data_IF_921935904350
#
_entry.id   IF_921935904350
#
_cell.length_a   1.000
_cell.length_b   1.000
_cell.length_c   1.000
_cell.angle_alpha   90.00
_cell.angle_beta   90.00
_cell.angle_gamma   90.00
#
_symmetry.space_group_name_H-M   'P 1'
#
loop_
_entity.id
_entity.type
_entity.pdbx_description
1 polymer ?
#
# COMPACT_ATOMS: atom_id res chain seq x y z
N UNK A 1 15.90 8.39 9.21
CA UNK A 1 14.44 7.80 8.93
C UNK A 1 14.67 6.47 8.43
N UNK A 2 13.78 5.91 9.29
CA UNK A 2 13.77 4.36 9.20
C UNK A 2 13.21 3.74 7.23
N UNK A 3 13.92 3.18 7.07
CA UNK A 3 14.08 2.18 5.60
C UNK A 3 13.21 1.03 5.20
N UNK A 4 12.83 0.67 6.42
CA UNK A 4 12.08 -0.96 6.76
C UNK A 4 10.91 -0.36 7.05
N UNK A 5 9.94 -1.47 7.21
CA UNK A 5 8.27 -1.43 7.81
C UNK A 5 8.08 -2.92 7.68
N UNK A 6 7.85 -3.48 8.71
CA UNK A 6 7.27 -4.93 8.71
C UNK A 6 5.66 -4.73 9.41
N UNK A 7 4.95 -5.49 8.68
CA UNK A 7 3.21 -5.21 9.02
C UNK A 7 2.82 -6.74 9.16
N UNK A 8 3.01 -7.22 10.14
CA UNK A 8 1.89 -8.28 10.67
C UNK A 8 0.18 -8.16 10.43
N UNK A 9 -0.51 -8.25 9.68
CA UNK A 9 -2.02 -7.85 9.69
C UNK A 9 -3.08 -9.03 11.15
N UNK A 10 -2.33 -9.77 10.75
CA UNK A 10 -3.20 -10.64 12.01
C UNK A 10 -3.03 -9.84 13.24
N UNK A 11 -1.92 -8.73 13.71
CA UNK A 11 -1.95 -8.00 15.14
C UNK A 11 -2.16 -6.77 14.73
N UNK A 12 -1.66 -6.56 13.39
CA UNK A 12 -1.51 -4.88 13.42
C UNK A 12 -2.97 -4.79 12.40
N UNK A 13 -3.36 -3.54 12.65
CA UNK A 13 -4.83 -2.87 11.78
C UNK A 13 -4.05 -2.10 11.06
N UNK A 14 -4.33 -2.44 9.38
CA UNK A 14 -4.01 -1.78 8.10
C UNK A 14 -4.89 -0.41 8.47
N UNK A 15 -5.84 -0.18 8.75
CA UNK A 15 -6.94 0.80 9.00
C UNK A 15 -5.69 1.91 9.78
N UNK A 16 -5.57 1.54 11.12
CA UNK A 16 -4.89 2.61 11.90
C UNK A 16 -3.50 2.65 11.38
N UNK A 17 -2.50 1.63 10.57
CA UNK A 17 -0.86 1.73 10.75
C UNK A 17 -0.70 2.02 8.99
N UNK A 18 -1.45 1.77 8.20
CA UNK A 18 -1.40 1.56 6.74
C UNK A 18 -1.80 2.95 6.10
N UNK A 19 -3.40 2.64 5.80
CA UNK A 19 -4.47 2.93 5.19
C UNK A 19 -4.26 4.87 4.91
N UNK A 20 -3.57 5.64 6.39
CA UNK A 20 -3.41 7.08 5.90
C UNK A 20 -2.47 7.29 5.56
N UNK A 21 -1.07 6.49 5.10
CA UNK A 21 0.27 6.64 4.67
C UNK A 21 0.13 7.37 3.25
N UNK A 22 0.36 8.75 2.89
CA UNK A 22 0.52 9.11 1.58
C UNK A 22 1.70 9.06 0.73
N UNK A 23 0.77 9.46 -0.40
CA UNK A 23 1.77 9.04 -1.62
C UNK A 23 3.14 10.52 -1.80
N UNK A 24 3.66 10.22 -2.19
CA UNK A 24 5.22 11.63 -2.04
C UNK A 24 5.72 11.95 -3.72
N UNK A 25 6.51 12.72 -3.27
CA UNK A 25 6.77 13.04 -5.10
C UNK A 25 8.34 14.09 -4.59
N UNK A 26 8.70 14.19 -5.44
CA UNK A 26 10.05 15.19 -5.23
C UNK A 26 9.25 16.66 -6.03
N UNK A 27 9.91 17.75 -5.84
CA UNK A 27 9.10 19.44 -5.97
C UNK A 27 9.43 19.12 -7.71
N UNK A 28 10.62 18.78 -8.20
CA UNK A 28 11.20 19.08 -9.54
C UNK A 28 10.46 17.62 -10.15
N UNK A 29 10.03 16.68 -9.62
CA UNK A 29 9.55 15.93 -10.49
C UNK A 29 8.12 16.28 -10.41
N UNK A 30 7.22 16.83 -10.07
CA UNK A 30 5.89 17.13 -9.85
C UNK A 30 5.53 18.42 -11.09
N UNK A 31 7.15 19.58 -10.83
CA UNK A 31 6.83 20.53 -11.90
C UNK A 31 7.44 19.88 -13.45
N UNK A 32 8.48 18.98 -13.26
CA UNK A 32 8.67 18.14 -14.80
C UNK A 32 7.16 17.37 -15.41
N UNK A 33 6.74 16.56 -14.78
CA UNK A 33 5.45 15.93 -14.90
C UNK A 33 4.14 16.94 -15.09
N UNK A 34 3.92 18.18 -14.72
CA UNK A 34 3.14 19.01 -15.02
C UNK A 34 3.42 19.93 -16.58
N UNK A 35 4.65 20.37 -16.46
CA UNK A 35 5.65 20.48 -18.02
C UNK A 35 5.16 19.79 -19.11
N UNK A 36 4.97 17.99 -18.53
CA UNK A 36 4.25 17.42 -19.80
C UNK A 36 3.12 17.06 -19.75
N UNK A 37 2.37 17.86 -18.86
CA UNK A 37 0.56 17.41 -18.60
C UNK A 37 0.09 16.33 -17.47
N UNK A 38 1.09 15.77 -16.96
CA UNK A 38 0.96 15.07 -16.71
C UNK A 38 0.76 15.45 -14.88
N UNK A 39 0.15 15.03 -13.74
CA UNK A 39 0.14 15.23 -12.68
C UNK A 39 -0.64 16.73 -12.29
N UNK A 40 -1.59 16.60 -13.29
CA UNK A 40 -2.26 17.82 -12.90
C UNK A 40 -2.91 18.29 -12.02
N UNK A 41 -3.49 17.08 -10.91
CA UNK A 41 -4.06 17.66 -9.83
C UNK A 41 -3.28 17.26 -8.52
N UNK A 42 -2.05 16.83 -9.19
CA UNK A 42 -1.16 17.22 -7.94
C UNK A 42 -1.11 18.05 -6.85
N UNK A 43 -1.34 18.09 -5.82
CA UNK A 43 -1.15 19.11 -4.46
C UNK A 43 -0.09 19.18 -3.74
N UNK A 44 0.20 19.60 -2.50
CA UNK A 44 0.44 19.10 -0.87
C UNK A 44 -0.43 18.64 0.03
N UNK A 45 -1.91 18.69 -0.61
CA UNK A 45 -2.96 18.18 0.02
C UNK A 45 -3.41 17.00 0.00
N UNK A 46 -3.23 16.01 -1.23
CA UNK A 46 -3.08 15.02 -2.03
C UNK A 46 -1.64 14.32 -1.43
N UNK A 47 -0.44 15.05 -1.65
CA UNK A 47 1.10 14.03 -1.58
C UNK A 47 1.89 14.85 -0.55
N UNK A 48 2.39 13.58 -0.14
CA UNK A 48 4.07 14.69 0.55
C UNK A 48 4.83 15.44 -0.84
N UNK A 49 5.43 16.34 -0.26
CA UNK A 49 5.82 17.21 -1.54
C UNK A 49 7.56 17.39 -1.22
N UNK A 50 8.29 16.91 -0.84
CA UNK A 50 9.35 16.89 -0.89
C UNK A 50 10.94 17.82 -1.98
N UNK A 51 11.76 18.43 -0.74
CA UNK A 51 12.54 19.44 -1.66
C UNK A 51 13.78 18.65 -1.25
N UNK A 52 15.07 19.00 -1.83
CA UNK A 52 16.46 18.10 -1.44
C UNK A 52 17.15 18.56 -0.16
N UNK A 53 16.15 19.53 0.68
CA UNK A 53 16.35 19.36 2.24
C UNK A 53 15.11 18.40 3.03
N UNK A 54 14.50 19.08 2.84
CA UNK A 54 12.89 18.99 3.67
C UNK A 54 11.94 18.71 2.80
N UNK A 55 10.49 18.35 3.65
CA UNK A 55 8.65 18.16 3.88
C UNK A 55 8.72 19.06 3.86
N UNK A 56 7.77 19.21 2.62
CA UNK A 56 7.22 21.00 2.22
C UNK A 56 5.75 21.17 3.20
N UNK A 57 5.33 20.05 2.99
CA UNK A 57 4.24 20.34 3.65
C UNK A 57 3.58 20.75 5.31
N UNK A 58 3.13 21.68 5.46
CA UNK A 58 3.04 22.64 6.76
C UNK A 58 2.52 21.33 7.80
N UNK A 59 1.72 20.28 7.40
CA UNK A 59 1.68 19.62 8.75
C UNK A 59 2.69 18.47 9.16
N UNK A 60 3.85 18.15 7.99
CA UNK A 60 4.90 17.13 8.33
C UNK A 60 4.30 16.13 7.95
N UNK A 61 4.82 14.83 8.46
CA UNK A 61 4.37 13.29 8.39
C UNK A 61 3.43 13.24 8.92
N UNK A 62 2.34 12.61 8.96
CA UNK A 62 1.11 11.60 9.63
C UNK A 62 2.24 10.39 10.41
N UNK A 63 3.20 9.77 10.12
CA UNK A 63 4.25 8.87 10.78
C UNK A 63 5.74 9.18 10.38
N UNK A 64 6.66 8.76 11.35
CA UNK A 64 7.69 8.97 11.17
C UNK A 64 8.70 8.21 9.93
N UNK A 65 7.79 7.23 9.55
CA UNK A 65 7.94 6.73 8.54
C UNK A 65 6.91 6.36 7.23
N UNK A 66 6.08 7.29 7.10
CA UNK A 66 4.63 7.54 6.58
C UNK A 66 5.75 7.29 5.03
N UNK A 67 6.76 6.95 4.53
CA UNK A 67 7.03 7.26 2.96
C UNK A 67 7.11 5.51 2.68
N UNK A 68 7.78 4.68 3.74
CA UNK A 68 7.91 3.33 3.68
C UNK A 68 6.75 2.40 3.93
N UNK A 69 5.83 2.83 4.74
CA UNK A 69 4.22 2.91 5.05
C UNK A 69 3.48 2.73 3.78
N UNK A 70 3.52 4.20 2.91
CA UNK A 70 2.75 4.25 1.77
C UNK A 70 3.08 2.63 0.63
N UNK A 71 4.44 2.70 0.58
CA UNK A 71 5.48 1.61 -0.15
C UNK A 71 4.49 0.40 0.06
N UNK A 72 4.39 0.04 1.67
CA UNK A 72 3.53 -1.22 1.96
C UNK A 72 2.30 -1.20 1.32
N UNK A 73 1.52 0.21 0.99
CA UNK A 73 0.15 0.55 0.70
C UNK A 73 0.10 0.43 -0.93
N UNK A 74 1.43 0.84 -1.40
CA UNK A 74 1.50 0.32 -2.95
C UNK A 74 1.42 -0.94 -2.88
N UNK A 75 2.14 -1.90 -2.32
CA UNK A 75 2.66 -3.56 -2.51
C UNK A 75 1.32 -4.39 -2.18
N UNK A 76 0.56 -3.99 -1.06
CA UNK A 76 -1.01 -4.07 -0.87
C UNK A 76 -2.00 -4.56 -2.00
N UNK A 77 -2.24 -2.92 -2.94
CA UNK A 77 -2.88 -2.58 -3.70
C UNK A 77 -2.38 -3.71 -5.21
N UNK A 78 -1.00 -3.52 -5.07
CA UNK A 78 -0.70 -4.55 -6.34
C UNK A 78 -1.03 -5.92 -6.33
N UNK A 79 -0.50 -6.49 -5.09
CA UNK A 79 -1.15 -7.81 -4.97
C UNK A 79 -2.40 -8.51 -5.02
N UNK A 80 -3.08 -7.04 -4.69
CA UNK A 80 -4.41 -7.71 -4.86
C UNK A 80 -4.86 -7.64 -5.96
N UNK A 81 -4.02 -7.16 -6.84
CA UNK A 81 -4.54 -7.62 -8.82
C UNK A 81 -4.55 -9.26 -8.43
N UNK A 82 -4.12 -10.09 -8.24
CA UNK A 82 -4.77 -11.15 -7.74
C UNK A 82 -5.96 -11.62 -7.96
N UNK A 83 -6.78 -10.54 -7.55
CA UNK A 83 -8.07 -10.67 -7.30
C UNK A 83 -8.40 -11.87 -6.48
N UNK A 84 -7.85 -12.00 -5.19
CA UNK A 84 -7.58 -12.63 -3.95
C UNK A 84 -7.13 -12.36 -2.96
N UNK A 85 -7.27 -12.35 -1.65
CA UNK A 85 -6.28 -12.42 -0.45
C UNK A 85 -5.14 -13.22 -0.78
N UNK A 86 -4.22 -13.04 -0.13
CA UNK A 86 -2.84 -13.75 -0.14
C UNK A 86 -2.86 -14.26 1.36
N UNK A 87 -2.86 -15.42 1.72
CA UNK A 87 -2.25 -16.03 2.59
C UNK A 87 -0.65 -16.45 2.78
N UNK A 88 0.17 -15.52 3.06
CA UNK A 88 1.68 -15.97 2.94
C UNK A 88 2.35 -14.68 3.50
N UNK A 89 3.53 -14.70 3.05
CA UNK A 89 4.56 -13.41 3.63
C UNK A 89 5.20 -12.91 2.35
N UNK A 90 4.75 -11.52 2.25
CA UNK A 90 5.31 -10.72 0.84
C UNK A 90 7.04 -9.82 1.82
N UNK A 91 8.05 -10.28 1.00
CA UNK A 91 9.34 -9.47 1.04
C UNK A 91 9.58 -9.03 -0.01
N UNK A 92 9.85 -7.19 -0.01
CA UNK A 92 10.28 -6.18 -1.03
C UNK A 92 11.26 -5.35 -0.57
N UNK A 93 12.85 -5.58 -1.52
CA UNK A 93 13.54 -4.57 -0.89
C UNK A 93 13.65 -3.40 -2.47
N UNK A 94 13.49 -2.17 -2.19
CA UNK A 94 13.57 -1.00 -3.63
C UNK A 94 12.36 -1.64 -4.66
N UNK A 95 11.22 -2.11 -4.36
CA UNK A 95 9.94 -2.90 -5.10
C UNK A 95 9.84 -1.31 -5.44
N UNK A 96 8.74 -1.83 -6.53
CA UNK A 96 7.91 -0.89 -7.11
C UNK A 96 6.77 -1.93 -7.86
N UNK A 97 5.62 -0.61 -8.60
CA UNK A 97 4.05 -1.30 -8.98
C UNK A 97 4.79 -2.55 -10.33
N UNK A 98 6.07 -2.05 -11.04
CA UNK A 98 6.60 -3.02 -12.27
C UNK A 98 6.98 -4.85 -11.50
N UNK A 99 7.37 -4.56 -10.32
CA UNK A 99 8.66 -5.55 -9.92
C UNK A 99 7.55 -6.60 -9.24
N UNK A 100 6.59 -5.55 -8.25
CA UNK A 100 5.55 -6.13 -7.73
C UNK A 100 4.31 -6.73 -9.08
N UNK A 101 4.34 -6.63 -9.71
CA UNK A 101 2.97 -6.98 -10.79
C UNK A 101 3.87 -8.23 -11.48
N UNK A 102 5.61 -8.14 -11.40
CA UNK A 102 6.25 -9.04 -12.29
C UNK A 102 6.18 -10.84 -11.24
N UNK A 103 6.25 -10.64 -9.71
CA UNK A 103 6.35 -10.87 -9.12
C UNK A 103 4.54 -12.09 -9.19
N UNK A 104 3.93 -11.47 -9.22
CA UNK A 104 2.57 -11.46 -9.41
C UNK A 104 2.52 -12.88 -10.56
N UNK A 105 2.73 -12.58 -11.56
CA UNK A 105 2.30 -13.19 -12.84
C UNK A 105 3.66 -14.59 -12.72
N UNK A 106 5.06 -14.48 -12.28
CA UNK A 106 5.58 -15.47 -11.85
C UNK A 106 4.80 -16.03 -10.75
N UNK A 107 4.26 -16.04 -9.40
CA UNK A 107 3.57 -16.94 -8.93
C UNK A 107 2.23 -17.29 -9.26
N UNK A 108 1.63 -16.67 -10.42
CA UNK A 108 0.27 -17.23 -11.01
C UNK A 108 0.87 -18.81 -12.10
N UNK A 109 2.07 -18.32 -12.81
CA UNK A 109 2.56 -19.64 -13.93
C UNK A 109 3.27 -20.45 -13.35
N UNK A 110 3.59 -20.34 -12.09
CA UNK A 110 3.78 -21.52 -11.05
C UNK A 110 2.68 -22.00 -10.35
N UNK A 111 2.03 -22.82 -10.73
CA UNK A 111 0.95 -23.82 -10.02
C UNK A 111 0.97 -24.47 -9.07
N UNK A 112 2.73 -24.64 -8.93
CA UNK A 112 2.76 -25.57 -7.58
C UNK A 112 3.09 -24.68 -6.57
N UNK A 113 3.46 -23.69 -6.25
CA UNK A 113 3.67 -22.59 -5.80
C UNK A 113 2.50 -21.56 -4.95
N UNK A 114 1.23 -21.89 -5.39
CA UNK A 114 -0.12 -21.88 -4.87
C UNK A 114 -1.04 -22.91 -5.01
N UNK A 115 -2.13 -22.85 -3.67
CA UNK A 115 -3.46 -23.17 -3.56
C UNK A 115 -4.38 -22.42 -3.59
N UNK A 116 -5.51 -22.54 -4.29
CA UNK A 116 -6.92 -21.95 -3.37
C UNK A 116 -7.37 -22.70 -1.78
N UNK A 117 -7.72 -21.49 -1.39
CA UNK A 117 -8.56 -22.55 -0.10
C UNK A 117 -9.55 -21.47 0.11
N UNK A 118 -10.57 -22.21 0.88
CA UNK A 118 -11.66 -21.91 1.48
C UNK A 118 -11.83 -22.42 2.85
N UNK A 119 -12.53 -21.35 3.79
CA UNK A 119 -12.84 -21.88 5.19
C UNK A 119 -14.47 -21.84 5.41
N UNK A 120 -15.03 -22.56 5.83
CA UNK A 120 -16.36 -22.68 5.85
C UNK A 120 -16.57 -22.20 7.50
N UNK A 121 -15.66 -22.52 8.55
CA UNK A 121 -15.62 -21.36 9.53
C UNK A 121 -14.66 -20.86 9.87
N UNK A 122 -15.09 -19.20 10.41
CA UNK A 122 -13.83 -17.90 10.03
C UNK A 122 -13.22 -18.73 11.02
N UNK A 123 -13.25 -19.41 12.37
CA UNK A 123 -12.24 -19.66 13.68
C UNK A 123 -10.93 -20.26 12.76
N UNK A 124 -11.07 -21.09 11.66
CA UNK A 124 -10.25 -22.18 11.21
C UNK A 124 -9.57 -21.09 10.27
N UNK A 125 -9.87 -19.77 9.77
CA UNK A 125 -9.17 -19.08 8.88
C UNK A 125 -8.24 -18.74 9.50
N UNK A 126 -6.64 -18.53 9.13
CA UNK A 126 -5.86 -18.10 9.63
C UNK A 126 -5.23 -16.28 9.60
N UNK A 127 -6.59 -15.64 9.20
CA UNK A 127 -6.89 -14.28 8.71
C UNK A 127 -8.36 -13.92 9.32
N UNK A 128 -8.52 -13.39 10.06
CA UNK A 128 -9.71 -12.17 10.79
C UNK A 128 -10.17 -11.46 10.12
N UNK A 129 -11.34 -10.49 9.56
CA UNK A 129 -11.62 -9.63 8.63
C UNK A 129 -12.70 -9.07 9.83
N UNK A 130 -12.56 -7.20 10.52
CA UNK A 130 -13.27 -6.95 10.71
C UNK A 130 -14.93 -7.27 10.30
N UNK A 131 -15.88 -7.10 10.74
CA UNK A 131 -17.08 -7.03 10.16
C UNK A 131 -17.19 -5.56 9.26
N UNK A 132 -17.61 -5.42 8.41
CA UNK A 132 -17.83 -4.04 7.59
C UNK A 132 -19.08 -3.21 8.60
N UNK A 133 -18.33 -2.22 8.93
CA UNK A 133 -19.24 -1.11 9.28
C UNK A 133 -20.34 -1.21 8.06
N UNK A 134 -21.93 -1.47 8.11
CA UNK A 134 -22.85 -1.33 7.13
C UNK A 134 -23.62 -0.51 8.12
N UNK A 135 -23.32 0.46 8.09
CA UNK A 135 -23.98 1.25 8.60
C UNK A 135 -24.92 1.69 7.37
N UNK A 136 -26.65 0.88 7.15
CA UNK A 136 -27.60 1.42 6.57
C UNK A 136 -28.19 2.42 7.08
N UNK A 137 -28.18 3.80 7.30
CA UNK A 137 -29.24 4.94 7.38
C UNK A 137 -30.60 4.06 6.06
N UNK A 138 -31.60 3.88 7.45
CA UNK A 138 -32.83 4.05 6.36
C UNK A 138 -33.07 4.87 5.85
N UNK A 139 -33.99 5.24 4.41
CA UNK A 139 -34.00 6.44 4.02
C UNK A 139 -35.59 6.70 4.92
#
# INVERSE_FOLDING_TARGET
>A
RAATAEIDFSTTSFVREVSRARTFGFVEEIEYLRSRGLARGGSMDNAIVIDDYKVLNNGGLRYDDEFVKHKVLDAIGDLYLLGYSLIGEYRAFKSGHALNNLALRTLIANKEAWEMVTFDDADDAPISYNQPFLTYAPA
#
